data_IF_305065470701
#
_entry.id   IF_305065470701
#
_cell.length_a   1.000
_cell.length_b   1.000
_cell.length_c   1.000
_cell.angle_alpha   90.00
_cell.angle_beta   90.00
_cell.angle_gamma   90.00
#
_symmetry.space_group_name_H-M   'P 1'
#
loop_
_entity.id
_entity.type
_entity.pdbx_description
1 polymer ?
#
# COMPACT_ATOMS: atom_id res chain seq x y z
N UNK A 1 -8.03 18.25 51.36
CA UNK A 1 -7.10 16.88 50.77
C UNK A 1 -7.84 16.83 49.23
N UNK A 2 -7.47 18.14 48.49
CA UNK A 2 -8.14 18.11 47.20
C UNK A 2 -6.72 18.56 46.18
N UNK A 3 -6.08 18.33 45.18
CA UNK A 3 -5.71 18.71 44.10
C UNK A 3 -4.58 18.31 44.10
N UNK A 4 -3.99 17.17 43.55
CA UNK A 4 -3.03 16.94 42.89
C UNK A 4 -3.25 15.50 41.85
N UNK A 5 -4.23 16.18 40.77
CA UNK A 5 -4.42 15.89 39.15
C UNK A 5 -3.12 16.52 38.48
N UNK A 6 -2.03 15.28 39.18
CA UNK A 6 -0.83 15.73 37.83
C UNK A 6 -1.27 15.87 36.58
N UNK A 7 -1.70 16.77 35.91
CA UNK A 7 -1.45 17.18 34.48
C UNK A 7 -0.27 16.60 33.58
N UNK A 8 0.01 15.42 33.77
CA UNK A 8 0.72 14.73 32.78
C UNK A 8 0.11 14.45 31.63
N UNK A 9 0.29 15.30 30.78
CA UNK A 9 0.05 14.87 29.24
C UNK A 9 0.66 13.64 28.79
N UNK A 10 -0.50 12.31 28.10
CA UNK A 10 0.22 11.38 27.68
C UNK A 10 1.37 11.67 27.02
N UNK A 11 2.51 11.38 27.30
CA UNK A 11 3.65 11.40 26.54
C UNK A 11 3.65 10.89 24.98
N UNK A 12 3.03 11.53 23.79
CA UNK A 12 1.97 11.04 22.62
C UNK A 12 3.12 12.36 21.72
N UNK A 13 4.29 10.94 20.72
CA UNK A 13 4.90 12.05 19.62
C UNK A 13 3.75 12.98 18.90
N UNK A 14 4.38 14.44 18.42
CA UNK A 14 3.98 14.57 17.81
C UNK A 14 3.63 14.40 16.47
N UNK A 15 2.51 14.62 15.62
CA UNK A 15 2.34 14.38 14.20
C UNK A 15 3.21 14.57 13.14
N UNK A 16 4.36 15.55 13.00
CA UNK A 16 5.24 15.37 12.41
C UNK A 16 6.66 14.44 12.93
N UNK A 17 6.27 14.53 13.92
CA UNK A 17 7.54 12.98 14.42
C UNK A 17 7.58 11.57 13.77
N UNK A 18 6.17 11.35 14.06
CA UNK A 18 5.74 9.88 13.65
C UNK A 18 5.67 9.79 12.20
N UNK A 19 5.67 10.75 11.44
CA UNK A 19 5.32 11.31 10.03
C UNK A 19 6.69 10.79 9.23
N UNK A 20 8.19 11.61 10.04
CA UNK A 20 8.95 11.58 9.46
C UNK A 20 10.03 10.11 9.92
N UNK A 21 8.86 9.74 11.11
CA UNK A 21 9.34 8.29 11.62
C UNK A 21 9.37 7.37 10.59
N UNK A 22 8.37 7.04 10.12
CA UNK A 22 7.68 6.01 9.30
C UNK A 22 7.72 6.29 7.33
N UNK A 23 7.89 7.15 7.13
CA UNK A 23 7.91 7.63 6.18
C UNK A 23 9.50 6.93 4.73
N UNK A 24 10.55 6.65 5.81
CA UNK A 24 11.74 6.09 5.11
C UNK A 24 11.11 4.10 5.14
N UNK A 25 10.02 3.83 6.07
CA UNK A 25 9.57 2.43 6.36
C UNK A 25 8.49 2.20 5.44
N UNK A 26 7.81 2.45 5.20
CA UNK A 26 6.73 2.45 4.06
C UNK A 26 7.19 2.82 2.60
N UNK A 27 8.66 3.54 2.12
CA UNK A 27 9.58 3.60 1.20
C UNK A 27 10.14 2.45 1.10
N UNK A 28 10.85 1.63 2.01
CA UNK A 28 11.55 0.44 2.44
C UNK A 28 11.16 -0.91 1.64
N UNK A 29 9.65 -0.47 2.58
CA UNK A 29 8.52 -2.16 2.62
C UNK A 29 8.39 -2.04 0.74
N UNK A 30 8.00 -0.78 -0.20
CA UNK A 30 7.67 -0.68 -1.65
C UNK A 30 8.75 -0.81 -2.30
N UNK A 31 10.11 -0.76 -1.95
CA UNK A 31 11.24 -0.57 -2.72
C UNK A 31 11.58 -2.62 -2.74
N UNK A 32 11.24 -3.11 -1.47
CA UNK A 32 11.73 -4.59 -1.54
C UNK A 32 10.72 -5.19 -2.44
N UNK A 33 9.27 -4.88 -2.16
CA UNK A 33 8.49 -5.20 -3.27
C UNK A 33 8.41 -4.87 -4.73
N UNK A 34 9.31 -4.23 -5.02
CA UNK A 34 9.26 -3.16 -6.34
C UNK A 34 10.44 -4.42 -6.81
N UNK A 35 11.62 -4.70 -6.01
CA UNK A 35 12.75 -5.15 -6.57
C UNK A 35 12.41 -6.81 -6.80
N UNK A 36 11.08 -6.94 -5.83
CA UNK A 36 10.86 -8.97 -5.93
C UNK A 36 10.19 -8.87 -7.16
N UNK A 37 9.41 -7.89 -7.55
CA UNK A 37 8.12 -8.01 -8.25
C UNK A 37 8.16 -7.43 -10.02
N UNK A 38 9.22 -6.77 -9.74
CA UNK A 38 9.27 -5.80 -11.36
C UNK A 38 10.70 -5.40 -11.73
N UNK A 39 11.88 -5.52 -10.71
CA UNK A 39 13.13 -6.23 -11.11
C UNK A 39 13.99 -7.18 -11.31
N UNK A 40 13.46 -7.95 -10.57
CA UNK A 40 13.92 -9.75 -9.99
C UNK A 40 13.21 -10.28 -11.65
N UNK A 41 11.99 -10.52 -12.25
CA UNK A 41 11.90 -10.83 -13.27
C UNK A 41 12.40 -9.97 -14.89
N UNK A 42 12.46 -8.79 -14.18
CA UNK A 42 13.33 -8.13 -15.92
C UNK A 42 14.80 -8.47 -16.07
N UNK A 43 15.44 -8.85 -14.74
CA UNK A 43 16.99 -9.18 -15.11
C UNK A 43 16.74 -11.12 -15.29
N UNK A 44 15.83 -11.25 -14.45
CA UNK A 44 16.01 -12.69 -14.83
C UNK A 44 16.03 -12.99 -16.34
N UNK A 45 14.70 -12.35 -17.12
CA UNK A 45 14.62 -12.51 -18.35
C UNK A 45 15.62 -11.64 -19.31
N UNK A 46 15.87 -10.64 -19.15
CA UNK A 46 17.36 -10.57 -19.41
C UNK A 46 18.24 -11.09 -19.59
N UNK A 47 18.63 -11.96 -18.63
CA UNK A 47 19.72 -13.40 -18.34
C UNK A 47 19.42 -14.56 -19.08
N UNK A 48 17.98 -14.27 -19.98
CA UNK A 48 17.80 -15.75 -20.58
C UNK A 48 16.69 -16.62 -20.38
N UNK A 49 16.00 -16.33 -18.82
CA UNK A 49 15.19 -17.09 -18.05
C UNK A 49 14.63 -17.30 -18.29
N UNK A 50 13.49 -18.24 -18.14
CA UNK A 50 12.59 -19.02 -18.92
C UNK A 50 11.36 -17.77 -18.82
N UNK A 51 10.04 -17.49 -19.87
CA UNK A 51 8.75 -17.21 -19.05
C UNK A 51 8.13 -17.73 -17.52
N UNK A 52 8.14 -18.97 -17.37
CA UNK A 52 7.88 -19.59 -16.50
C UNK A 52 8.92 -19.08 -15.11
N UNK A 53 9.79 -19.06 -15.08
CA UNK A 53 10.72 -18.50 -13.59
C UNK A 53 10.18 -16.86 -13.75
N UNK A 54 10.16 -16.34 -14.84
CA UNK A 54 9.99 -15.02 -14.62
C UNK A 54 8.13 -14.59 -13.96
N UNK A 55 7.30 -15.63 -14.07
CA UNK A 55 6.06 -15.79 -13.78
C UNK A 55 6.01 -16.38 -12.32
N UNK A 56 7.07 -17.03 -11.91
CA UNK A 56 6.83 -17.13 -10.23
C UNK A 56 7.71 -15.85 -9.12
N UNK A 57 7.61 -15.44 -9.92
CA UNK A 57 8.20 -14.34 -9.14
C UNK A 57 6.91 -13.36 -8.79
N UNK A 58 5.31 -13.84 -9.32
CA UNK A 58 4.06 -13.42 -8.71
C UNK A 58 3.97 -14.24 -7.27
N UNK A 59 5.04 -15.08 -6.69
CA UNK A 59 4.37 -16.19 -6.03
C UNK A 59 5.29 -14.74 -4.54
N UNK A 60 6.36 -13.74 -4.53
CA UNK A 60 6.91 -12.84 -4.07
C UNK A 60 5.40 -11.91 -3.24
N UNK A 61 3.80 -12.00 -3.86
CA UNK A 61 3.15 -11.44 -3.27
C UNK A 61 2.40 -12.26 -2.32
N UNK A 62 2.66 -13.33 -2.14
CA UNK A 62 2.29 -14.41 -0.80
C UNK A 62 2.49 -13.86 0.29
N UNK A 63 3.64 -13.55 0.97
CA UNK A 63 3.77 -12.59 2.28
C UNK A 63 2.85 -11.70 2.66
N UNK A 64 2.47 -10.69 1.33
CA UNK A 64 1.28 -9.65 1.71
C UNK A 64 0.27 -10.14 1.61
N UNK A 65 -0.27 -11.03 1.30
CA UNK A 65 -1.35 -11.42 0.62
C UNK A 65 -2.20 -12.37 2.38
N UNK A 66 -0.85 -13.01 3.02
CA UNK A 66 -1.21 -13.77 3.99
C UNK A 66 -0.56 -13.42 5.43
N UNK A 67 -0.33 -12.52 5.15
CA UNK A 67 0.40 -11.71 6.54
C UNK A 67 -0.65 -11.72 7.75
N UNK A 68 -1.80 -11.91 7.49
CA UNK A 68 -2.92 -11.20 8.45
C UNK A 68 -2.89 -13.00 9.31
N UNK A 69 -2.16 -14.08 8.93
CA UNK A 69 -2.26 -15.38 9.65
C UNK A 69 -1.38 -15.04 10.84
N UNK A 70 -0.09 -14.28 10.41
CA UNK A 70 0.33 -13.88 11.98
C UNK A 70 0.77 -12.78 12.71
N UNK A 71 -0.51 -11.79 11.78
CA UNK A 71 -0.72 -10.51 12.57
C UNK A 71 -0.81 -10.11 13.89
N UNK A 72 -1.57 -11.62 14.53
CA UNK A 72 -2.08 -11.66 16.09
C UNK A 72 -0.57 -11.86 16.88
N UNK A 73 0.52 -12.43 15.81
CA UNK A 73 1.43 -12.89 16.79
C UNK A 73 2.05 -11.50 17.04
N UNK A 74 2.63 -10.62 15.67
CA UNK A 74 3.08 -9.67 16.11
C UNK A 74 2.58 -8.64 16.53
N UNK A 75 1.24 -8.45 16.28
CA UNK A 75 0.75 -7.49 17.85
C UNK A 75 0.81 -7.92 19.33
N UNK A 76 1.04 -9.24 19.30
CA UNK A 76 1.15 -9.52 20.92
C UNK A 76 2.87 -9.01 21.31
N UNK A 77 3.63 -9.21 20.38
CA UNK A 77 4.96 -8.75 20.24
C UNK A 77 5.44 -7.21 19.97
N UNK A 78 4.73 -6.89 19.63
CA UNK A 78 4.43 -5.23 19.46
C UNK A 78 4.05 -4.37 20.89
N UNK A 79 2.64 -5.14 20.90
CA UNK A 79 2.35 -4.68 22.53
C UNK A 79 2.04 -5.96 23.15
N UNK A 80 2.53 -6.00 24.78
CA UNK A 80 2.91 -7.62 25.17
C UNK A 80 1.22 -7.14 25.89
N UNK A 81 0.60 -7.88 25.88
CA UNK A 81 -0.19 -8.12 26.84
C UNK A 81 -0.16 -8.05 28.40
N UNK A 82 -0.85 -6.81 29.45
CA UNK A 82 -0.57 -7.17 30.61
C UNK A 82 0.86 -5.89 30.96
N UNK A 83 1.96 -5.25 29.92
CA UNK A 83 2.54 -4.93 29.70
C UNK A 83 2.40 -3.13 29.27
N UNK A 84 2.97 -2.32 29.73
CA UNK A 84 2.95 -1.00 29.13
C UNK A 84 3.73 -0.43 28.11
N UNK A 85 4.82 -1.44 27.34
CA UNK A 85 5.90 -1.40 26.89
C UNK A 85 4.98 -1.62 25.44
N UNK A 86 5.84 -0.63 24.38
CA UNK A 86 5.67 -0.94 22.92
C UNK A 86 6.87 -1.21 22.50
N UNK A 87 6.54 -2.11 21.44
CA UNK A 87 7.71 -2.81 20.97
C UNK A 87 7.87 -2.58 19.58
N UNK A 88 7.18 -0.94 19.20
CA UNK A 88 6.80 -1.11 17.44
C UNK A 88 7.93 -0.88 16.67
N UNK A 89 8.81 0.01 17.52
CA UNK A 89 9.92 0.55 17.00
C UNK A 89 11.20 -0.20 16.76
N UNK A 90 11.58 -1.01 17.69
CA UNK A 90 12.42 -1.83 18.20
C UNK A 90 12.01 -3.44 17.07
N UNK A 91 10.68 -3.43 16.82
CA UNK A 91 10.59 -4.49 15.64
C UNK A 91 10.92 -4.33 14.09
N UNK A 92 10.23 -2.60 13.87
CA UNK A 92 10.23 -1.88 12.68
C UNK A 92 12.59 -2.33 12.73
N UNK A 93 12.84 -1.53 13.27
CA UNK A 93 14.70 -1.37 13.37
C UNK A 93 15.06 -2.53 13.07
N UNK A 94 14.82 -3.90 13.87
CA UNK A 94 15.17 -5.04 14.06
C UNK A 94 14.72 -5.55 11.89
N UNK A 95 13.91 -5.81 11.70
CA UNK A 95 13.18 -5.78 10.02
C UNK A 95 14.09 -5.32 9.38
N UNK A 96 14.02 -3.36 9.41
CA UNK A 96 15.33 -3.12 8.49
C UNK A 96 16.72 -3.42 8.18
N UNK A 97 17.04 -3.91 9.50
CA UNK A 97 18.42 -4.11 9.71
C UNK A 97 18.43 -5.76 8.73
N UNK A 98 17.65 -6.54 9.19
CA UNK A 98 17.62 -8.12 8.61
C UNK A 98 17.37 -7.74 7.10
N UNK A 99 16.54 -6.94 6.50
CA UNK A 99 16.15 -6.49 4.86
C UNK A 99 17.55 -5.75 4.40
N UNK A 100 18.03 -4.91 5.00
CA UNK A 100 19.76 -4.07 4.47
C UNK A 100 20.72 -5.59 4.72
N UNK A 101 20.83 -6.58 5.38
CA UNK A 101 21.42 -7.78 5.65
C UNK A 101 21.15 -8.99 4.66
N UNK A 102 20.00 -9.14 3.74
CA UNK A 102 19.50 -9.41 2.81
C UNK A 102 19.73 -9.17 1.85
N UNK A 103 19.44 -7.54 1.12
CA UNK A 103 19.92 -7.69 0.26
C UNK A 103 21.15 -7.34 0.27
N UNK A 104 22.26 -7.42 0.94
CA UNK A 104 23.93 -8.01 1.29
C UNK A 104 24.32 -9.12 0.83
N UNK A 105 23.35 -9.72 0.99
CA UNK A 105 23.43 -11.20 0.97
C UNK A 105 22.92 -11.62 -0.90
N UNK A 106 21.92 -10.92 -0.94
CA UNK A 106 21.59 -11.07 -2.57
C UNK A 106 23.20 -10.31 -3.53
N UNK A 107 23.31 -9.22 -2.49
CA UNK A 107 24.83 -8.52 -3.62
C UNK A 107 25.76 -10.08 -3.65
N UNK A 108 26.24 -10.18 -2.54
CA UNK A 108 27.13 -11.60 -2.12
C UNK A 108 27.35 -12.53 -3.34
N UNK A 109 25.46 -13.06 -3.38
CA UNK A 109 25.29 -14.39 -4.17
C UNK A 109 25.50 -13.73 -5.69
N UNK A 110 25.17 -12.58 -6.03
CA UNK A 110 25.27 -12.12 -7.62
C UNK A 110 27.25 -11.78 -7.64
N UNK A 111 27.86 -11.64 -6.72
CA UNK A 111 29.27 -11.50 -6.86
C UNK A 111 29.76 -12.60 -7.46
N UNK A 112 29.93 -13.50 -6.59
CA UNK A 112 30.32 -14.71 -7.20
C UNK A 112 29.59 -15.54 -8.35
N UNK A 113 28.69 -14.91 -8.80
CA UNK A 113 27.86 -15.64 -9.84
C UNK A 113 28.55 -14.89 -11.98
N UNK A 114 29.43 -13.73 -11.34
CA UNK A 114 29.93 -13.63 -12.56
C UNK A 114 30.65 -13.79 -13.32
N UNK A 115 30.51 -15.08 -13.32
CA UNK A 115 32.01 -15.59 -14.50
C UNK A 115 31.22 -16.93 -15.69
N UNK A 116 30.00 -17.00 -15.22
CA UNK A 116 29.12 -18.14 -15.88
C UNK A 116 27.95 -18.63 -15.89
N UNK A 117 27.12 -17.13 -15.83
CA UNK A 117 25.57 -17.21 -15.30
C UNK A 117 24.94 -17.29 -13.91
N UNK A 118 24.01 -16.93 -13.84
CA UNK A 118 23.40 -17.48 -12.12
C UNK A 118 23.22 -19.43 -12.47
N UNK A 119 24.12 -20.18 -11.79
CA UNK A 119 23.65 -21.58 -11.51
C UNK A 119 22.08 -21.72 -10.94
N UNK A 120 21.44 -22.47 -11.36
CA UNK A 120 20.22 -23.23 -10.40
C UNK A 120 19.83 -22.94 -9.07
N UNK A 121 21.20 -23.36 -8.71
CA UNK A 121 20.69 -23.38 -7.15
C UNK A 121 21.40 -21.76 -6.70
N UNK A 122 21.96 -20.84 -7.23
CA UNK A 122 22.08 -19.37 -7.11
C UNK A 122 20.62 -18.85 -6.83
N UNK A 123 19.59 -19.02 -7.92
CA UNK A 123 18.47 -19.18 -8.57
C UNK A 123 17.44 -19.03 -7.72
N UNK A 124 17.71 -20.16 -7.29
CA UNK A 124 16.42 -21.42 -6.00
C UNK A 124 16.88 -20.39 -4.80
N UNK A 125 18.25 -19.98 -4.46
CA UNK A 125 18.98 -19.65 -3.13
C UNK A 125 18.12 -17.69 -2.88
N UNK A 126 18.52 -16.92 -4.28
CA UNK A 126 18.10 -15.48 -4.34
C UNK A 126 16.10 -15.37 -4.20
N UNK A 127 15.91 -16.71 -4.72
CA UNK A 127 14.02 -17.28 -4.58
C UNK A 127 13.84 -17.10 -3.17
N UNK A 128 14.57 -17.72 -2.10
CA UNK A 128 14.17 -18.32 -1.04
C UNK A 128 13.98 -16.76 -0.38
N UNK A 129 15.66 -15.99 -0.33
CA UNK A 129 15.95 -14.57 0.03
C UNK A 129 14.78 -13.80 -0.05
N UNK A 130 14.55 -13.45 -1.10
CA UNK A 130 13.34 -12.48 -1.79
C UNK A 130 12.45 -12.75 -0.86
N UNK A 131 11.83 -14.53 -1.04
CA UNK A 131 10.52 -14.76 -0.45
C UNK A 131 10.55 -14.34 1.25
N UNK A 132 11.65 -14.37 1.54
CA UNK A 132 12.31 -14.32 3.33
C UNK A 132 11.66 -12.64 3.36
N UNK A 133 12.46 -11.99 2.67
CA UNK A 133 12.36 -10.59 2.50
C UNK A 133 11.11 -9.89 2.60
N UNK A 134 9.94 -10.55 1.74
CA UNK A 134 8.99 -9.97 1.65
C UNK A 134 8.32 -10.76 2.71
N UNK A 135 8.69 -11.31 3.24
CA UNK A 135 7.73 -12.04 5.04
C UNK A 135 8.67 -10.93 5.52
N UNK A 136 9.50 -10.76 5.60
CA UNK A 136 10.24 -9.57 6.68
C UNK A 136 9.75 -7.91 6.58
N UNK A 137 9.17 -7.51 5.40
CA UNK A 137 8.29 -5.87 4.92
C UNK A 137 7.04 -6.50 5.25
N UNK A 138 6.32 -7.66 4.78
CA UNK A 138 5.06 -7.70 5.40
C UNK A 138 4.98 -7.80 6.95
N UNK A 139 5.70 -8.04 7.72
CA UNK A 139 5.78 -7.91 8.97
C UNK A 139 5.83 -6.51 9.80
N UNK A 140 7.37 -5.87 9.05
CA UNK A 140 7.31 -4.74 9.38
C UNK A 140 6.62 -4.33 9.33
N UNK A 141 5.17 -3.86 7.99
CA UNK A 141 4.53 -3.32 7.52
C UNK A 141 3.39 -3.67 8.73
N UNK A 142 3.06 -4.82 9.22
CA UNK A 142 1.87 -4.58 10.01
C UNK A 142 2.92 -3.98 12.04
N UNK A 143 3.58 -4.16 11.96
CA UNK A 143 4.17 -3.21 13.56
C UNK A 143 3.84 -1.65 13.05
N UNK A 144 4.12 -1.22 11.55
CA UNK A 144 4.19 0.65 11.30
C UNK A 144 2.79 0.77 11.36
N UNK A 145 1.61 -0.04 10.92
CA UNK A 145 0.36 0.48 10.39
C UNK A 145 -0.11 0.01 11.70
N UNK A 146 0.35 -0.41 12.50
CA UNK A 146 0.16 -0.98 14.39
C UNK A 146 0.60 0.65 14.94
N UNK A 147 1.91 1.07 14.70
CA UNK A 147 2.34 1.90 15.42
C UNK A 147 1.84 3.70 14.84
N UNK A 148 1.38 3.60 13.24
CA UNK A 148 0.52 4.57 12.94
C UNK A 148 -0.82 4.83 14.15
N UNK A 149 -1.85 3.90 13.61
CA UNK A 149 -3.00 3.57 14.67
C UNK A 149 -2.54 4.41 16.30
N UNK A 150 -1.46 3.80 17.14
CA UNK A 150 -1.22 4.28 18.21
C UNK A 150 -0.81 4.94 18.69
N UNK A 151 0.35 6.44 17.74
CA UNK A 151 0.69 7.31 17.80
C UNK A 151 -0.17 8.84 16.74
N UNK A 152 -0.93 8.18 16.31
CA UNK A 152 -1.32 9.16 15.59
C UNK A 152 -2.90 9.91 16.09
N UNK A 153 -3.32 10.72 15.89
CA UNK A 153 -4.80 11.33 16.74
C UNK A 153 -5.38 11.18 15.17
N UNK A 154 -6.71 11.15 15.38
CA UNK A 154 -7.45 10.92 14.33
C UNK A 154 -7.54 11.77 12.87
N UNK A 155 -7.30 13.29 13.09
CA UNK A 155 -6.51 14.62 12.49
C UNK A 155 -5.38 14.02 11.80
N UNK A 156 -4.50 13.55 12.07
CA UNK A 156 -2.99 13.03 11.92
C UNK A 156 -3.60 11.25 10.74
N UNK A 157 -4.44 11.21 10.90
CA UNK A 157 -4.39 9.64 10.12
C UNK A 157 -3.99 10.00 8.35
N UNK A 158 -5.14 11.06 8.58
CA UNK A 158 -4.73 11.55 6.76
C UNK A 158 -2.99 11.80 6.37
N UNK A 159 -2.61 11.96 7.05
CA UNK A 159 -1.26 12.57 6.86
C UNK A 159 0.02 10.91 6.91
N UNK A 160 -0.33 10.11 7.61
CA UNK A 160 -0.08 9.32 7.95
C UNK A 160 -0.02 8.24 7.00
N UNK A 161 -1.28 8.16 6.30
CA UNK A 161 -1.74 7.27 4.91
C UNK A 161 -1.28 8.06 3.96
N UNK A 162 -1.00 9.53 3.60
CA UNK A 162 -0.48 10.27 2.85
C UNK A 162 1.18 9.79 2.58
N UNK A 163 1.30 9.52 3.41
CA UNK A 163 3.14 9.36 3.58
C UNK A 163 3.17 7.48 3.37
N UNK A 164 2.46 7.00 4.08
CA UNK A 164 2.22 5.25 3.08
C UNK A 164 1.81 5.06 1.69
N UNK A 165 1.13 6.12 1.45
CA UNK A 165 0.52 5.34 -0.44
C UNK A 165 1.70 6.24 -0.81
N UNK A 166 2.03 7.36 -0.68
CA UNK A 166 3.23 8.57 -0.97
C UNK A 166 4.31 7.59 -1.42
N UNK A 167 5.12 7.13 -0.16
CA UNK A 167 5.93 6.22 0.27
C UNK A 167 6.22 4.87 -0.76
N UNK A 168 5.00 4.57 -0.74
CA UNK A 168 5.10 3.61 -2.05
C UNK A 168 5.17 3.77 -3.29
N UNK A 169 4.46 4.78 -4.16
CA UNK A 169 5.18 5.43 -4.79
C UNK A 169 6.90 5.47 -5.20
N UNK A 170 7.56 6.66 -4.18
CA UNK A 170 8.59 6.43 -3.85
C UNK A 170 9.38 5.14 -3.94
N UNK A 171 9.53 4.24 -2.86
CA UNK A 171 9.93 3.00 -3.17
C UNK A 171 9.40 1.93 -4.48
N UNK A 172 8.65 2.11 -4.97
CA UNK A 172 8.56 1.66 -6.46
C UNK A 172 9.07 2.16 -7.25
N UNK A 173 9.77 3.41 -7.25
CA UNK A 173 10.97 4.12 -8.37
C UNK A 173 11.89 3.62 -7.56
N UNK A 174 12.76 3.60 -6.35
CA UNK A 174 13.65 3.31 -6.17
C UNK A 174 14.08 1.79 -6.69
N UNK A 175 12.96 1.02 -6.10
CA UNK A 175 13.10 -1.13 -5.83
C UNK A 175 12.97 -1.37 -7.73
N UNK A 176 12.27 -0.36 -8.34
CA UNK A 176 11.69 -0.29 -9.87
C UNK A 176 13.28 0.66 -11.12
N UNK A 177 12.89 1.56 -11.30
CA UNK A 177 13.69 2.05 -12.55
C UNK A 177 14.77 2.56 -11.75
N UNK A 178 14.93 3.17 -10.87
CA UNK A 178 16.42 3.46 -10.29
C UNK A 178 17.35 2.47 -9.94
N UNK A 179 17.14 1.24 -9.43
CA UNK A 179 17.47 -0.33 -9.41
C UNK A 179 17.83 -0.98 -10.67
N UNK A 180 17.50 -0.81 -11.69
CA UNK A 180 17.49 -1.19 -13.06
C UNK A 180 18.32 -0.40 -13.74
N UNK A 181 18.13 0.98 -13.38
CA UNK A 181 19.29 1.83 -14.18
C UNK A 181 20.59 1.40 -13.28
N UNK A 182 20.95 1.53 -11.80
CA UNK A 182 21.81 1.02 -10.98
C UNK A 182 22.65 -0.17 -11.59
N UNK A 183 21.75 -1.27 -11.61
CA UNK A 183 22.09 -2.38 -12.23
C UNK A 183 22.64 -2.29 -13.53
N UNK A 184 22.33 -1.88 -14.52
CA UNK A 184 22.87 -1.41 -15.94
C UNK A 184 24.07 -0.88 -15.82
N UNK A 185 24.19 0.01 -15.12
CA UNK A 185 25.42 0.98 -14.79
C UNK A 185 26.72 0.06 -14.34
N UNK A 186 26.69 -0.31 -13.20
CA UNK A 186 27.42 -0.82 -12.02
C UNK A 186 27.43 -2.26 -11.44
N UNK A 187 26.21 -2.98 -12.12
CA UNK A 187 26.34 -4.33 -12.04
C UNK A 187 25.16 -4.11 -10.76
N UNK A 188 24.34 -5.87 -11.10
CA UNK A 188 23.97 -6.38 -9.61
C UNK A 188 24.09 -6.16 -8.26
N UNK A 189 25.75 -6.45 -8.04
CA UNK A 189 25.56 -6.18 -6.44
C UNK A 189 26.08 -5.11 -5.90
N UNK A 190 26.74 -3.98 -6.68
CA UNK A 190 26.59 -2.81 -6.32
C UNK A 190 25.44 -2.27 -6.46
N UNK A 191 23.97 -2.15 -7.48
CA UNK A 191 23.53 -1.56 -6.84
C UNK A 191 22.10 -2.61 -5.72
N UNK A 192 22.64 -3.86 -5.29
CA UNK A 192 21.79 -4.09 -4.06
C UNK A 192 22.62 -3.83 -2.93
N UNK A 193 23.88 -3.27 -2.98
CA UNK A 193 24.58 -2.25 -1.64
C UNK A 193 24.07 -1.36 -1.73
N UNK A 194 23.86 -0.20 -2.40
CA UNK A 194 23.21 0.96 -2.72
C UNK A 194 21.61 0.45 -2.26
N UNK A 195 20.68 -0.44 -2.69
CA UNK A 195 19.85 -0.01 -1.57
C UNK A 195 19.44 -0.47 -0.34
N UNK A 196 20.75 -1.53 -0.42
CA UNK A 196 20.96 -1.89 1.60
C UNK A 196 21.03 -0.74 2.16
N UNK A 197 21.89 0.07 1.85
CA UNK A 197 22.50 1.26 2.22
C UNK A 197 21.42 2.17 2.40
N UNK A 198 20.44 2.28 1.59
CA UNK A 198 19.55 3.23 1.18
C UNK A 198 18.59 3.06 2.53
N UNK A 199 18.41 1.52 2.69
CA UNK A 199 17.08 0.93 3.73
C UNK A 199 17.59 1.66 5.03
N UNK A 200 19.28 1.62 5.54
CA UNK A 200 19.47 2.25 6.85
C UNK A 200 19.42 3.55 7.07
N UNK A 201 20.00 3.86 5.81
CA UNK A 201 19.62 5.56 5.48
C UNK A 201 18.17 6.54 5.88
N UNK A 202 17.31 5.03 5.22
CA UNK A 202 15.85 5.76 5.36
C UNK A 202 15.19 5.54 7.17
N UNK A 203 16.25 4.53 7.70
CA UNK A 203 15.68 3.81 9.30
C UNK A 203 16.36 5.04 10.14
N UNK A 204 17.07 5.63 9.75
CA UNK A 204 17.44 6.79 10.45
C UNK A 204 16.71 7.41 11.18
N UNK A 205 15.87 8.21 11.06
CA UNK A 205 14.06 8.77 11.22
C UNK A 205 13.79 8.32 12.79
N UNK A 206 13.78 6.91 12.47
CA UNK A 206 13.51 6.48 13.45
C UNK A 206 13.94 5.64 14.51
N UNK A 207 15.48 5.70 14.61
CA UNK A 207 16.10 5.09 15.22
C UNK A 207 16.04 6.42 16.46
N UNK A 208 15.96 7.77 16.25
CA UNK A 208 15.88 9.27 17.03
C UNK A 208 14.50 9.36 17.61
N UNK A 209 14.19 8.68 17.69
CA UNK A 209 12.32 8.11 18.50
C UNK A 209 12.63 7.77 19.39
N UNK A 210 12.01 7.82 21.02
CA UNK A 210 11.69 6.96 21.75
C UNK A 210 10.31 6.66 21.95
N UNK A 211 9.83 5.82 21.93
CA UNK A 211 8.24 5.29 21.63
C UNK A 211 7.58 5.44 22.85
N UNK A 212 6.94 6.52 23.29
CA UNK A 212 6.15 6.24 24.62
C UNK A 212 5.57 4.75 24.67
N UNK A 213 5.53 4.75 26.50
CA UNK A 213 4.93 3.69 27.10
C UNK A 213 3.19 4.03 26.76
N UNK A 214 2.48 3.10 27.44
CA UNK A 214 1.37 2.79 27.86
C UNK A 214 0.85 3.88 28.61
N UNK A 215 -0.47 4.05 29.02
CA UNK A 215 -0.93 5.09 29.95
C UNK A 215 -1.62 4.00 30.95
N UNK A 216 -2.06 2.38 30.74
CA UNK A 216 -2.18 1.43 31.00
C UNK A 216 -2.07 0.43 30.96
N UNK A 217 -2.02 -0.56 31.74
CA UNK A 217 -1.70 -2.05 31.41
C UNK A 217 -2.98 -2.71 30.72
N UNK A 218 -2.97 -3.09 29.60
CA UNK A 218 -4.23 -4.20 28.67
C UNK A 218 -4.02 -5.55 28.82
N UNK A 219 -4.96 -6.14 29.41
CA UNK A 219 -4.85 -7.59 29.29
C UNK A 219 -5.67 -8.62 27.93
N UNK A 220 -5.64 -7.67 27.33
CA UNK A 220 -6.18 -7.94 25.69
C UNK A 220 -5.19 -8.92 24.82
N UNK A 221 -5.74 -10.14 24.59
CA UNK A 221 -5.21 -11.25 23.68
C UNK A 221 -5.44 -10.44 21.97
N UNK A 222 -4.51 -10.04 21.08
CA UNK A 222 -4.85 -10.22 19.95
C UNK A 222 -5.45 -10.93 19.19
N UNK A 223 -6.57 -11.21 18.15
CA UNK A 223 -7.29 -12.15 17.74
C UNK A 223 -7.86 -11.96 16.54
N UNK A 224 -7.55 -12.96 15.50
CA UNK A 224 -8.20 -12.38 13.90
C UNK A 224 -9.96 -12.50 14.80
N UNK A 225 -10.45 -13.30 15.27
CA UNK A 225 -12.34 -13.72 15.89
C UNK A 225 -12.50 -12.71 16.25
N UNK A 226 -11.40 -11.53 17.37
CA UNK A 226 -11.99 -10.70 17.91
C UNK A 226 -12.35 -10.00 16.74
N UNK A 227 -11.16 -9.38 15.84
CA UNK A 227 -11.49 -7.93 14.85
C UNK A 227 -12.93 -8.67 14.09
N UNK A 228 -13.36 -9.89 13.84
CA UNK A 228 -14.51 -10.09 12.68
C UNK A 228 -15.71 -9.64 13.63
N UNK A 229 -15.68 -9.97 14.92
CA UNK A 229 -17.16 -9.85 15.45
C UNK A 229 -17.52 -8.30 15.96
N UNK A 230 -16.36 -7.53 15.59
CA UNK A 230 -16.09 -6.10 16.15
C UNK A 230 -17.76 -5.34 14.75
N UNK A 231 -18.46 -5.02 14.99
CA UNK A 231 -19.05 -3.62 14.00
C UNK A 231 -18.19 -3.15 13.70
N UNK A 232 -17.34 -2.19 13.75
CA UNK A 232 -16.40 -1.57 13.07
C UNK A 232 -15.54 -1.58 12.30
N UNK A 233 -14.87 -3.17 12.25
CA UNK A 233 -14.19 -4.14 11.74
C UNK A 233 -15.10 -4.55 10.80
N UNK A 234 -16.17 -4.59 10.46
CA UNK A 234 -17.01 -5.30 9.58
C UNK A 234 -17.22 -4.31 8.57
N UNK A 235 -17.25 -3.38 9.30
CA UNK A 235 -17.90 -2.04 8.96
C UNK A 235 -16.83 -1.77 7.72
N UNK A 236 -15.64 -1.96 8.52
CA UNK A 236 -14.30 -1.25 7.15
C UNK A 236 -13.94 -2.80 6.02
N UNK A 237 -14.08 -3.69 6.75
CA UNK A 237 -13.97 -4.46 5.72
C UNK A 237 -15.32 -4.63 4.06
N UNK A 238 -16.35 -4.39 4.87
CA UNK A 238 -17.49 -3.49 3.21
C UNK A 238 -17.03 -2.63 2.61
N UNK A 239 -16.44 -1.65 3.45
CA UNK A 239 -15.81 -0.58 2.56
C UNK A 239 -14.87 -0.07 1.73
N UNK A 240 -14.01 -1.18 2.36
CA UNK A 240 -13.00 -2.11 1.58
C UNK A 240 -13.59 -3.03 -0.18
N UNK A 241 -14.30 -3.62 0.27
CA UNK A 241 -14.86 -4.55 -0.69
C UNK A 241 -15.65 -3.59 -1.93
N UNK A 242 -16.41 -3.23 -1.16
CA UNK A 242 -17.35 -2.03 -1.86
C UNK A 242 -16.53 -0.72 -2.66
N UNK A 243 -15.93 0.14 -1.94
CA UNK A 243 -14.96 1.12 -2.52
C UNK A 243 -14.10 0.46 -3.84
N UNK A 244 -13.01 -0.38 -3.46
CA UNK A 244 -11.81 -0.61 -4.10
C UNK A 244 -12.46 -1.39 -5.24
N UNK A 245 -13.48 -2.43 -4.96
CA UNK A 245 -13.89 -3.60 -6.30
C UNK A 245 -13.59 -3.14 -7.60
N UNK A 246 -14.58 -1.74 -8.27
CA UNK A 246 -14.85 -0.92 -9.02
C UNK A 246 -13.08 -0.94 -9.96
N UNK A 247 -12.54 -0.25 -9.33
CA UNK A 247 -11.15 0.07 -9.67
C UNK A 247 -10.27 -1.09 -9.56
N UNK A 248 -10.39 -1.97 -8.87
CA UNK A 248 -9.34 -3.35 -9.08
C UNK A 248 -9.92 -4.26 -10.19
N UNK A 249 -11.21 -4.23 -10.83
CA UNK A 249 -11.79 -4.58 -12.16
C UNK A 249 -10.96 -3.82 -13.02
N UNK A 250 -10.96 -2.86 -13.29
CA UNK A 250 -10.38 -2.21 -14.52
C UNK A 250 -8.65 -1.58 -14.55
N UNK A 251 -8.15 -1.93 -13.38
CA UNK A 251 -6.94 -1.02 -13.04
C UNK A 251 -6.14 -2.06 -14.35
N UNK A 252 -6.07 -3.69 -14.10
CA UNK A 252 -5.27 -4.49 -15.44
C UNK A 252 -5.36 -4.15 -16.60
N UNK A 253 -6.62 -3.71 -17.25
CA UNK A 253 -6.99 -3.24 -18.13
C UNK A 253 -6.67 -1.78 -18.95
N UNK A 254 -6.33 -1.07 -18.31
CA UNK A 254 -5.65 0.09 -18.83
C UNK A 254 -4.83 0.11 -19.52
N UNK A 255 -3.32 -0.60 -19.56
CA UNK A 255 -2.16 -0.78 -20.16
C UNK A 255 -2.51 -1.72 -21.45
N UNK A 256 -3.80 -2.39 -21.33
CA UNK A 256 -4.17 -3.30 -22.62
C UNK A 256 -4.82 -2.46 -23.01
N UNK A 257 -5.96 -1.64 -22.84
CA UNK A 257 -6.31 -0.55 -23.51
C UNK A 257 -5.70 0.66 -24.51
N UNK A 258 -4.51 1.29 -23.10
CA UNK A 258 -3.98 2.02 -24.51
C UNK A 258 -3.12 1.77 -25.43
N UNK A 259 -2.21 0.27 -25.48
CA UNK A 259 -1.98 -0.35 -26.47
C UNK A 259 -2.78 -0.89 -27.71
N UNK A 260 -3.76 -1.10 -27.82
CA UNK A 260 -5.20 -1.56 -28.55
C UNK A 260 -5.89 -0.49 -29.27
N UNK A 261 -5.32 0.95 -28.77
CA UNK A 261 -5.15 1.78 -28.91
C UNK A 261 -4.40 2.77 -29.75
N UNK A 262 -3.34 2.12 -29.86
CA UNK A 262 -1.85 2.32 -30.88
C UNK A 262 -1.39 3.56 -29.85
N UNK A 263 -0.96 2.98 -28.21
CA UNK A 263 -0.03 3.67 -27.58
C UNK A 263 1.51 2.34 -28.04
N UNK A 264 2.40 2.92 -28.23
CA UNK A 264 4.02 2.21 -28.51
C UNK A 264 4.18 2.00 -27.26
N UNK A 265 4.70 0.52 -26.89
CA UNK A 265 5.16 0.36 -25.47
C UNK A 265 6.11 1.32 -24.76
N UNK A 266 7.12 1.78 -25.33
CA UNK A 266 8.41 3.29 -24.81
C UNK A 266 7.14 4.13 -24.20
N UNK A 267 6.36 4.62 -24.87
CA UNK A 267 5.41 5.88 -24.26
C UNK A 267 4.21 5.20 -23.61
N UNK A 268 3.80 3.87 -23.13
CA UNK A 268 3.03 3.26 -22.13
C UNK A 268 4.09 3.06 -20.69
N UNK A 269 5.38 2.82 -20.81
CA UNK A 269 6.29 2.26 -20.05
C UNK A 269 6.50 3.89 -19.41
N UNK A 270 6.87 5.19 -20.20
CA UNK A 270 7.09 6.34 -19.68
C UNK A 270 5.99 7.13 -19.10
N UNK A 271 4.56 6.76 -19.36
CA UNK A 271 3.69 7.13 -18.63
C UNK A 271 3.47 6.12 -17.21
N UNK A 272 3.54 4.77 -17.70
CA UNK A 272 3.51 4.36 -16.14
C UNK A 272 4.94 4.24 -14.82
N UNK A 273 5.40 4.58 -15.39
CA UNK A 273 7.12 5.11 -14.80
C UNK A 273 7.05 6.31 -13.99
N UNK A 274 7.15 7.45 -15.08
CA UNK A 274 6.86 8.70 -15.00
C UNK A 274 5.59 9.40 -15.01
N UNK A 275 4.73 9.24 -15.21
CA UNK A 275 3.27 9.99 -15.35
C UNK A 275 2.71 9.52 -14.41
N UNK A 276 2.92 8.67 -13.56
CA UNK A 276 1.98 7.13 -12.70
C UNK A 276 2.55 7.72 -11.70
N UNK A 277 4.12 8.14 -11.04
CA UNK A 277 4.26 8.23 -9.97
C UNK A 277 4.09 9.92 -9.61
N UNK A 278 4.24 10.80 -10.44
CA UNK A 278 4.01 11.77 -10.56
C UNK A 278 2.61 11.86 -9.89
N UNK A 279 1.80 11.45 -10.65
CA UNK A 279 0.15 11.79 -10.89
C UNK A 279 0.03 11.11 -9.10
N UNK A 280 0.24 9.86 -8.75
CA UNK A 280 0.27 9.44 -7.37
C UNK A 280 0.74 9.73 -6.42
N UNK A 281 1.68 11.24 -6.21
CA UNK A 281 2.59 11.83 -5.34
C UNK A 281 1.25 13.16 -5.11
N UNK A 282 0.74 13.41 -6.28
CA UNK A 282 -0.37 14.28 -6.16
C UNK A 282 -1.05 13.79 -5.67
N UNK A 283 -2.14 12.84 -6.31
CA UNK A 283 -3.61 12.10 -5.31
C UNK A 283 -3.07 12.09 -4.04
N UNK A 284 -1.73 11.49 -3.26
CA UNK A 284 -1.61 11.67 -2.03
C UNK A 284 -1.73 12.75 -1.56
N UNK A 285 -1.54 13.86 -1.85
CA UNK A 285 -0.53 15.26 -1.53
C UNK A 285 -2.74 15.71 -1.14
N UNK A 286 -3.36 15.68 -2.09
CA UNK A 286 -4.96 15.78 -2.33
C UNK A 286 -5.77 15.09 -1.13
N UNK A 287 -5.24 13.48 -1.16
CA UNK A 287 -6.33 12.84 -0.20
C UNK A 287 -5.67 13.19 1.24
N UNK A 288 -4.30 13.56 1.57
CA UNK A 288 -4.05 13.89 2.85
C UNK A 288 -4.72 15.44 3.39
N UNK A 289 -4.84 16.43 1.91
CA UNK A 289 -5.50 17.68 2.25
C UNK A 289 -7.31 17.11 2.83
N UNK A 290 -8.07 16.37 1.51
CA UNK A 290 -9.17 16.41 1.52
C UNK A 290 -9.64 15.70 2.75
N UNK A 291 -8.71 14.61 3.93
CA UNK A 291 -8.65 14.06 5.11
C UNK A 291 -8.75 15.37 6.15
N UNK A 292 -7.65 16.22 6.26
CA UNK A 292 -7.72 17.44 6.84
C UNK A 292 -9.11 18.15 6.84
N UNK A 293 -9.12 18.47 5.85
CA UNK A 293 -10.46 19.71 5.78
C UNK A 293 -11.63 19.40 5.70
N UNK A 294 -12.37 17.73 5.82
CA UNK A 294 -13.41 16.83 5.26
C UNK A 294 -13.78 15.82 6.32
N UNK A 295 -15.26 15.19 6.50
CA UNK A 295 -15.25 14.56 7.00
C UNK A 295 -14.95 13.51 6.41
N UNK A 296 -14.47 12.08 7.26
CA UNK A 296 -14.44 10.85 6.60
C UNK A 296 -15.42 10.30 5.38
N UNK A 297 -16.83 10.18 5.69
CA UNK A 297 -17.49 10.01 4.60
C UNK A 297 -17.84 11.40 3.30
N UNK A 298 -17.53 12.46 3.54
CA UNK A 298 -17.19 13.39 2.62
C UNK A 298 -16.13 13.21 1.69
N UNK A 299 -15.02 12.82 2.61
CA UNK A 299 -13.46 12.49 1.27
C UNK A 299 -13.85 11.26 1.00
N UNK A 300 -14.25 10.03 1.45
CA UNK A 300 -14.96 9.00 0.75
C UNK A 300 -15.23 9.22 -0.37
N UNK A 301 -16.56 10.30 -0.34
CA UNK A 301 -17.71 10.48 -1.41
C UNK A 301 -17.25 11.38 -2.69
N UNK A 302 -16.56 12.13 -2.24
CA UNK A 302 -15.52 12.84 -3.08
C UNK A 302 -14.34 12.85 -4.33
N UNK A 303 -13.43 11.63 -3.42
CA UNK A 303 -12.19 10.62 -3.72
C UNK A 303 -12.88 9.66 -4.56
N UNK A 304 -13.84 9.15 -4.46
CA UNK A 304 -14.39 7.86 -5.19
C UNK A 304 -15.38 8.40 -6.32
N UNK A 305 -16.23 9.63 -5.95
CA UNK A 305 -16.72 10.21 -6.53
C UNK A 305 -16.10 10.57 -8.22
N UNK A 306 -15.00 11.23 -7.78
CA UNK A 306 -14.04 11.38 -8.82
C UNK A 306 -13.80 10.68 -9.75
N UNK A 307 -13.27 9.46 -8.98
CA UNK A 307 -12.16 8.11 -9.47
C UNK A 307 -14.08 7.69 -10.30
N UNK A 308 -14.91 7.27 -9.96
CA UNK A 308 -16.00 6.84 -10.71
C UNK A 308 -16.45 7.36 -12.22
N UNK A 309 -16.34 9.01 -11.97
CA UNK A 309 -16.80 9.95 -13.05
C UNK A 309 -15.53 9.85 -13.70
N UNK A 310 -14.27 9.75 -13.84
CA UNK A 310 -13.07 9.29 -14.46
C UNK A 310 -13.35 8.04 -14.99
N UNK A 311 -13.82 7.28 -14.18
CA UNK A 311 -13.83 5.67 -15.25
C UNK A 311 -15.23 5.62 -16.30
N UNK A 312 -16.28 6.48 -16.18
CA UNK A 312 -17.49 6.93 -17.37
C UNK A 312 -16.91 7.68 -18.21
N UNK A 313 -15.89 8.97 -18.28
CA UNK A 313 -15.73 9.60 -18.64
C UNK A 313 -14.66 8.78 -19.69
N UNK A 314 -14.06 7.54 -19.19
CA UNK A 314 -13.48 6.66 -20.59
C UNK A 314 -14.49 6.18 -20.90
N UNK A 315 -15.25 5.74 -20.90
CA UNK A 315 -16.89 5.14 -21.53
C UNK A 315 -17.42 5.57 -23.05
N UNK A 316 -17.14 7.58 -22.15
CA UNK A 316 -17.44 8.48 -23.32
C UNK A 316 -16.36 8.94 -24.25
N UNK A 317 -15.07 8.39 -23.77
CA UNK A 317 -14.07 8.57 -24.64
C UNK A 317 -14.40 7.42 -26.17
N UNK A 318 -14.17 6.32 -25.39
CA UNK A 318 -14.20 5.11 -26.43
C UNK A 318 -15.45 4.97 -27.47
N UNK A 319 -16.44 5.68 -27.10
CA UNK A 319 -17.50 5.67 -28.12
C UNK A 319 -17.84 7.28 -28.69
N UNK A 320 -17.59 8.20 -28.53
CA UNK A 320 -17.39 9.55 -28.53
C UNK A 320 -16.05 10.51 -29.22
N UNK A 321 -15.03 10.24 -28.59
CA UNK A 321 -14.04 10.94 -29.29
C UNK A 321 -13.46 10.99 -30.65
N UNK A 322 -13.10 11.86 -31.18
CA UNK A 322 -12.83 11.40 -32.48
C UNK A 322 -11.32 10.71 -32.61
N UNK A 323 -11.11 10.11 -33.70
CA UNK A 323 -9.77 8.80 -33.60
C UNK A 323 -8.95 9.80 -33.57
N UNK A 324 -8.24 11.16 -33.93
CA UNK A 324 -7.18 11.69 -33.74
C UNK A 324 -6.86 12.07 -31.98
N UNK A 325 -8.15 12.64 -31.11
CA UNK A 325 -8.05 12.68 -30.32
C UNK A 325 -7.86 11.90 -29.14
N UNK A 326 -8.63 10.51 -29.18
CA UNK A 326 -8.61 9.26 -28.56
C UNK A 326 -7.87 8.93 -27.88
N UNK A 327 -6.56 8.60 -28.29
CA UNK A 327 -5.70 8.27 -27.36
C UNK A 327 -4.68 9.40 -26.67
N UNK A 328 -4.89 10.44 -26.73
CA UNK A 328 -4.53 11.67 -25.79
C UNK A 328 -5.35 11.56 -24.77
N UNK A 329 -6.83 11.69 -25.19
CA UNK A 329 -7.60 12.04 -24.11
C UNK A 329 -7.68 10.91 -22.67
N UNK A 330 -7.03 9.49 -23.80
CA UNK A 330 -7.15 8.24 -23.03
C UNK A 330 -5.92 8.32 -21.86
N UNK A 331 -5.27 9.10 -22.29
CA UNK A 331 -3.52 9.14 -21.76
C UNK A 331 -4.08 10.31 -20.48
N UNK A 332 -4.19 11.27 -20.78
CA UNK A 332 -5.07 11.94 -19.52
C UNK A 332 -5.68 11.54 -19.08
N UNK A 333 -6.63 10.82 -19.24
CA UNK A 333 -7.69 9.88 -18.56
C UNK A 333 -7.24 9.22 -17.34
N UNK A 334 -5.96 8.38 -18.42
CA UNK A 334 -4.92 7.32 -17.21
C UNK A 334 -4.74 7.96 -15.83
N UNK A 335 -4.00 9.06 -16.28
CA UNK A 335 -3.20 10.06 -15.66
C UNK A 335 -4.21 11.03 -14.15
N UNK A 336 -5.93 11.25 -14.62
CA UNK A 336 -6.41 11.53 -13.57
C UNK A 336 -6.94 10.20 -12.75
N UNK A 337 -6.65 8.71 -13.16
CA UNK A 337 -7.59 7.49 -12.63
C UNK A 337 -6.38 7.57 -11.51
N UNK A 338 -4.93 8.20 -11.82
CA UNK A 338 -3.85 7.62 -11.05
C UNK A 338 -4.11 8.53 -9.76
N UNK A 339 -4.23 10.08 -10.08
CA UNK A 339 -4.63 10.93 -9.00
C UNK A 339 -5.76 10.52 -8.19
N UNK A 340 -6.85 10.17 -8.87
CA UNK A 340 -8.12 9.64 -8.32
C UNK A 340 -7.87 8.37 -7.51
N UNK A 341 -7.31 7.46 -7.70
CA UNK A 341 -6.87 6.43 -7.13
C UNK A 341 -6.02 6.55 -5.74
N UNK A 342 -4.82 7.16 -6.22
CA UNK A 342 -3.67 7.50 -4.73
C UNK A 342 -5.08 8.57 -3.68
N UNK A 343 -5.40 9.40 -4.16
CA UNK A 343 -6.14 10.42 -3.49
C UNK A 343 -7.09 9.00 -2.70
N UNK A 344 -7.80 8.54 -2.84
CA UNK A 344 -9.04 7.45 -2.65
C UNK A 344 -8.69 6.54 -1.73
N UNK A 345 -7.25 5.87 -2.31
CA UNK A 345 -6.41 4.94 -1.42
C UNK A 345 -6.20 5.44 0.42
N UNK A 346 -5.87 7.10 0.09
CA UNK A 346 -5.64 7.66 1.68
C UNK A 346 -6.74 7.99 2.35
N UNK A 347 -7.94 8.23 1.58
CA UNK A 347 -9.24 8.83 2.64
C UNK A 347 -10.02 7.07 2.52
N UNK A 348 -9.60 6.51 1.85
CA UNK A 348 -10.04 4.69 2.48
C UNK A 348 -9.29 4.57 3.37
N UNK A 349 -8.05 4.50 3.47
CA UNK A 349 -6.95 4.10 4.87
C UNK A 349 -6.96 4.80 5.74
N UNK A 350 -7.17 6.05 6.01
CA UNK A 350 -7.23 7.12 6.98
C UNK A 350 -8.11 6.94 7.63
N UNK A 351 -9.38 6.54 7.00
CA UNK A 351 -10.79 5.50 7.59
C UNK A 351 -11.14 4.22 8.53
N UNK A 352 -9.96 3.39 7.70
CA UNK A 352 -10.17 2.08 8.11
C UNK A 352 -9.30 2.08 9.24
N UNK A 353 -8.03 2.94 9.26
CA UNK A 353 -7.18 3.24 10.56
C UNK A 353 -7.93 4.23 11.81
N UNK A 354 -9.32 4.67 11.81
CA UNK A 354 -10.11 5.13 12.36
C UNK A 354 -11.35 4.11 13.13
N UNK A 355 -11.36 3.29 12.29
CA UNK A 355 -12.37 1.88 12.67
C UNK A 355 -11.11 0.86 13.46
N UNK A 356 -10.04 0.84 13.13
CA UNK A 356 -9.21 -0.13 13.96
C UNK A 356 -9.53 -0.36 15.14
N UNK A 357 -9.06 -1.06 16.49
CA UNK A 357 -8.90 -1.05 17.59
C UNK A 357 -7.66 -0.56 18.22
N UNK A 358 -7.07 0.21 19.04
CA UNK A 358 -6.47 0.59 19.93
C UNK A 358 -5.50 -0.43 20.49
N UNK A 359 -6.68 -1.55 20.59
CA UNK A 359 -6.09 -3.13 21.28
C UNK A 359 -5.31 -3.93 20.86
N UNK A 360 -5.37 -3.99 19.26
CA UNK A 360 -5.05 -4.73 18.25
C UNK A 360 -5.17 -3.61 16.88
N UNK A 361 -4.41 -2.98 16.21
CA UNK A 361 -4.27 -1.91 15.50
C UNK A 361 -4.10 -2.72 14.37
N UNK A 362 -3.22 -3.60 14.77
CA UNK A 362 -1.78 -3.75 13.46
C UNK A 362 -2.77 -5.31 12.89
N UNK A 363 -3.51 -6.05 13.73
CA UNK A 363 -4.42 -7.23 13.14
C UNK A 363 -5.75 -6.55 12.26
N UNK A 364 -6.27 -5.45 13.06
CA UNK A 364 -7.05 -4.92 12.52
C UNK A 364 -7.58 -4.42 11.14
N UNK A 365 -6.04 -3.42 10.87
CA UNK A 365 -5.43 -2.95 9.67
C UNK A 365 -5.27 -3.55 8.35
N UNK A 366 -4.27 -4.49 8.72
CA UNK A 366 -3.43 -5.60 8.09
C UNK A 366 -4.99 -6.65 7.48
N UNK A 367 -5.78 -6.91 8.71
CA UNK A 367 -7.32 -7.68 7.54
C UNK A 367 -7.80 -6.68 6.55
N UNK A 368 -7.93 -5.46 6.48
CA UNK A 368 -8.27 -4.59 5.52
C UNK A 368 -7.59 -5.07 4.54
N UNK A 369 -6.20 -4.65 4.42
CA UNK A 369 -4.88 -4.76 3.38
C UNK A 369 -5.04 -6.35 2.85
N UNK A 370 -5.59 -6.83 3.51
CA UNK A 370 -5.33 -8.15 2.66
C UNK A 370 -6.89 -8.45 2.27
N UNK A 371 -7.98 -8.02 2.97
CA UNK A 371 -9.23 -8.18 1.69
C UNK A 371 -8.89 -7.41 0.74
N UNK A 372 -8.22 -6.14 0.44
CA UNK A 372 -7.79 -5.44 -0.38
C UNK A 372 -7.08 -6.42 -1.15
N UNK A 373 -6.35 -7.07 -0.97
CA UNK A 373 -5.14 -7.48 -2.14
C UNK A 373 -6.38 -8.83 -2.74
N UNK A 374 -7.07 -9.40 -1.99
CA UNK A 374 -7.70 -10.24 -2.50
C UNK A 374 -8.85 -9.92 -3.52
N UNK A 375 -9.49 -8.78 -3.31
CA UNK A 375 -10.05 -8.59 -4.28
C UNK A 375 -9.30 -7.92 -5.54
N UNK A 376 -8.10 -7.31 -5.34
CA UNK A 376 -7.67 -7.11 -6.52
C UNK A 376 -6.86 -8.00 -7.04
N UNK A 377 -6.89 -9.83 -6.80
CA UNK A 377 -6.62 -10.53 -7.56
C UNK A 377 -7.93 -11.07 -8.28
N UNK A 378 -9.37 -11.29 -7.45
CA UNK A 378 -9.99 -11.90 -7.92
C UNK A 378 -10.81 -10.90 -9.27
N UNK A 379 -11.24 -9.28 -8.70
CA UNK A 379 -11.29 -8.46 -9.69
C UNK A 379 -10.98 -8.31 -10.90
N UNK A 380 -9.77 -8.26 -10.88
CA UNK A 380 -8.67 -7.91 -11.74
C UNK A 380 -8.76 -9.39 -12.87
N UNK A 381 -8.81 -10.67 -12.01
CA UNK A 381 -9.25 -11.69 -13.09
C UNK A 381 -10.34 -12.03 -13.88
N UNK A 382 -11.61 -11.09 -12.98
CA UNK A 382 -13.14 -11.27 -13.70
C UNK A 382 -13.16 -10.48 -14.82
N UNK A 383 -12.16 -9.25 -14.21
CA UNK A 383 -12.43 -7.62 -15.31
C UNK A 383 -11.51 -8.22 -16.70
N UNK A 384 -10.33 -8.79 -16.77
CA UNK A 384 -9.96 -9.41 -17.79
C UNK A 384 -10.65 -10.36 -18.47
N UNK A 385 -12.26 -11.59 -18.13
CA UNK A 385 -12.46 -12.25 -18.85
C UNK A 385 -13.74 -11.82 -19.33
N UNK A 386 -14.37 -10.57 -18.59
CA UNK A 386 -15.25 -9.75 -19.26
C UNK A 386 -15.10 -8.95 -19.83
N UNK A 387 -14.02 -8.45 -19.82
CA UNK A 387 -13.18 -7.38 -21.03
C UNK A 387 -13.12 -8.16 -22.53
N UNK A 388 -12.82 -9.58 -22.36
CA UNK A 388 -12.83 -10.31 -23.61
C UNK A 388 -14.08 -10.83 -24.21
N UNK A 389 -14.69 -10.56 -23.76
CA UNK A 389 -16.29 -10.76 -23.99
C UNK A 389 -17.26 -9.75 -24.24
N UNK A 390 -17.22 -8.70 -23.50
CA UNK A 390 -17.79 -7.67 -23.64
C UNK A 390 -17.08 -6.46 -23.87
N UNK A 391 -16.17 -6.46 -24.17
CA UNK A 391 -15.14 -5.11 -24.54
C UNK A 391 -14.78 -4.34 -23.44
N UNK A 392 -14.03 -3.45 -23.94
CA UNK A 392 -13.30 -2.75 -22.75
C UNK A 392 -14.44 -1.29 -22.24
N UNK A 393 -15.30 -0.28 -22.82
CA UNK A 393 -16.55 -0.12 -22.37
C UNK A 393 -17.22 -0.60 -21.58
N UNK A 394 -17.62 -2.01 -21.88
CA UNK A 394 -18.85 -2.82 -20.94
C UNK A 394 -17.86 -2.37 -19.23
N UNK A 395 -17.15 -3.11 -19.10
CA UNK A 395 -16.23 -3.27 -18.08
C UNK A 395 -15.53 -1.79 -17.34
N UNK A 396 -15.57 -0.47 -18.00
CA UNK A 396 -15.32 0.85 -17.30
C UNK A 396 -16.89 1.43 -16.76
N UNK A 397 -17.52 0.84 -17.80
CA UNK A 397 -19.37 1.49 -17.26
C UNK A 397 -19.51 0.91 -16.30
N UNK A 398 -19.33 -0.60 -15.90
CA UNK A 398 -19.62 -1.27 -14.77
C UNK A 398 -18.93 -0.95 -13.63
N UNK A 399 -17.93 -0.82 -13.76
CA UNK A 399 -16.34 -0.42 -12.53
C UNK A 399 -16.90 1.25 -12.27
N UNK A 400 -17.43 2.30 -13.22
CA UNK A 400 -17.87 3.47 -12.85
C UNK A 400 -19.22 3.52 -12.18
N UNK A 401 -19.90 3.26 -12.34
CA UNK A 401 -21.61 3.27 -11.67
C UNK A 401 -21.36 2.18 -10.76
N UNK A 402 -20.69 1.19 -10.19
CA UNK A 402 -20.63 1.02 -8.96
C UNK A 402 -19.61 1.71 -8.14
N UNK A 403 -19.00 2.07 -8.42
CA UNK A 403 -17.69 3.27 -7.77
C UNK A 403 -18.53 4.00 -7.02
N UNK A 404 -19.70 4.64 -8.11
CA UNK A 404 -20.47 5.80 -7.80
C UNK A 404 -21.22 5.62 -6.84
N UNK A 405 -21.88 4.20 -6.98
CA UNK A 405 -23.16 3.54 -6.22
C UNK A 405 -22.34 3.42 -4.47
N UNK A 406 -20.76 2.82 -4.82
CA UNK A 406 -20.23 2.55 -3.23
C UNK A 406 -19.72 3.84 -2.58
N UNK A 407 -19.74 4.77 -3.29
CA UNK A 407 -19.34 6.45 -3.02
C UNK A 407 -20.28 6.58 -1.97
N UNK A 408 -21.75 6.58 -2.72
CA UNK A 408 -23.18 6.84 -2.35
C UNK A 408 -23.09 6.56 -0.56
N UNK A 409 -23.48 4.87 -0.90
CA UNK A 409 -23.43 3.92 0.55
C UNK A 409 -22.96 4.12 1.35
N UNK A 410 -21.12 4.25 0.98
CA UNK A 410 -20.21 4.26 2.14
C UNK A 410 -20.48 5.72 2.75
N UNK A 411 -21.63 6.78 2.11
CA UNK A 411 -21.39 8.31 2.65
C UNK A 411 -22.61 8.02 3.72
N UNK A 412 -23.32 7.69 3.09
CA UNK A 412 -24.88 6.82 4.07
C UNK A 412 -24.62 6.37 4.89
N UNK A 413 -23.57 5.30 4.87
CA UNK A 413 -23.18 4.75 5.98
C UNK A 413 -22.54 5.36 7.28
N UNK A 414 -21.62 6.26 6.71
CA UNK A 414 -20.58 6.55 7.64
C UNK A 414 -21.27 8.19 8.46
N UNK A 415 -22.30 9.09 7.26
CA UNK A 415 -23.10 9.29 8.22
C UNK A 415 -24.25 9.44 9.33
N UNK A 416 -24.99 7.94 9.01
CA UNK A 416 -25.88 7.64 10.12
C UNK A 416 -25.14 6.55 11.41
N UNK A 417 -23.69 6.76 11.20
CA UNK A 417 -22.82 5.89 12.48
C UNK A 417 -22.60 6.93 13.52
N UNK A 418 -22.80 8.40 12.58
CA UNK A 418 -22.26 9.33 13.47
C UNK A 418 -22.91 10.05 14.17
N UNK A 419 -24.33 9.73 13.83
CA UNK A 419 -25.54 10.37 14.03
C UNK A 419 -26.00 9.99 15.20
N UNK A 420 -26.26 8.37 15.57
CA UNK A 420 -26.30 7.77 16.46
C UNK A 420 -25.21 7.52 17.73
N UNK A 421 -23.84 7.87 17.22
CA UNK A 421 -22.98 8.34 18.54
C UNK A 421 -23.22 9.67 19.02
N UNK A 422 -23.69 10.48 18.59
CA UNK A 422 -24.26 11.75 19.11
C UNK A 422 -24.56 11.66 19.58
N UNK A 423 -26.11 11.35 19.12
CA UNK A 423 -27.66 10.73 19.97
C UNK A 423 -27.54 10.20 20.85
N UNK A 424 -27.09 9.66 21.53
CA UNK A 424 -26.41 8.81 22.72
C UNK A 424 -25.46 9.56 23.75
N UNK A 425 -25.08 10.29 23.46
CA UNK A 425 -24.14 11.40 24.47
C UNK A 425 -25.68 12.29 24.81
N UNK A 426 -26.44 12.87 23.90
CA UNK A 426 -27.40 13.57 24.76
C UNK A 426 -28.60 12.85 25.41
#
# INVERSE_FOLDING_TARGET
>A
MSDVQSNVKPLTLTTGRVIFAIAGVYVTQSLVSALSMQSLPALVRAAGGSLALAGATTLFMLPWALKFIWAPWIERWRLPPGSQERRSRMLILRGQVALAAMLTIAAAIGWFGREGGFPDTQIVALFVLFMVAGTVASTIDIASDGFCVDQLTRTGYGWGNSVQVGGSYLGMMCGGGVFLMLSAASGWPVAMLMMAVLIMALSLPLWRITEPTRTATIPHVPALGYALRRKQARLGLLLVLMLNSGMRFVLPLLAPLLLDHGLSMSALGALFSGGNIAAGIAGTLAGGLLMKYTSPGRALLTAYGVQGIALLAVVMTLMMAPGHLLLQILQCLVIVQSISLACALVCLYATLMSLSSPLQAGVDFTLFQCTDAAIAILAGVIGGVVAQHFGYAACFLFAGAFTLLAAWVAYIRLHSARELMTSAID
#
